data_IF_424588086298
#
_entry.id   IF_424588086298
#
_cell.length_a   1.000
_cell.length_b   1.000
_cell.length_c   1.000
_cell.angle_alpha   90.00
_cell.angle_beta   90.00
_cell.angle_gamma   90.00
#
_symmetry.space_group_name_H-M   'P 1'
#
loop_
_entity.id
_entity.type
_entity.pdbx_description
1 polymer ?
#
# COMPACT_ATOMS: atom_id res chain seq x y z
N UNK A 1 7.42 13.76 13.70
CA UNK A 1 7.35 13.73 12.28
C UNK A 1 9.31 13.36 11.32
N UNK A 2 9.53 12.52 10.65
CA UNK A 2 10.96 12.35 9.89
C UNK A 2 10.59 11.73 8.67
N UNK A 3 11.47 12.68 7.73
CA UNK A 3 11.15 12.01 6.38
C UNK A 3 12.45 10.96 6.44
N UNK A 4 12.33 10.18 5.41
CA UNK A 4 13.34 9.53 5.03
C UNK A 4 14.49 9.51 3.75
N UNK A 5 15.49 9.40 4.30
CA UNK A 5 16.06 10.02 3.05
C UNK A 5 16.36 9.12 2.23
N UNK A 6 16.37 9.65 0.52
CA UNK A 6 16.21 8.80 -0.55
C UNK A 6 15.10 7.97 -1.21
N UNK A 7 13.96 8.31 0.00
CA UNK A 7 13.10 7.21 -0.21
C UNK A 7 11.16 8.02 -0.11
N UNK A 8 10.45 7.98 -0.93
CA UNK A 8 9.71 8.63 -0.67
C UNK A 8 8.76 7.89 0.65
N UNK A 9 9.41 8.45 1.49
CA UNK A 9 8.72 7.97 2.85
C UNK A 9 8.69 8.81 3.91
N UNK A 10 7.51 8.89 4.96
CA UNK A 10 7.18 9.41 5.99
C UNK A 10 7.54 8.29 7.60
N UNK A 11 8.19 8.63 8.53
CA UNK A 11 8.14 8.09 9.76
C UNK A 11 7.39 9.83 10.90
N UNK A 12 5.95 9.04 11.07
CA UNK A 12 5.47 9.54 12.06
C UNK A 12 5.28 8.94 13.39
N UNK A 13 5.79 9.15 14.55
CA UNK A 13 5.33 8.32 15.69
C UNK A 13 6.66 7.05 15.07
N UNK A 14 5.61 5.97 15.56
CA UNK A 14 5.75 4.45 15.13
C UNK A 14 5.38 3.77 13.80
N UNK A 15 4.61 5.26 13.01
CA UNK A 15 4.50 4.62 11.73
C UNK A 15 4.76 4.84 10.60
N UNK A 16 5.39 4.34 9.59
CA UNK A 16 5.87 4.28 8.42
C UNK A 16 4.79 4.80 7.61
N UNK A 17 4.72 5.71 7.18
CA UNK A 17 3.87 6.65 5.68
C UNK A 17 4.21 6.62 4.03
N UNK A 18 3.32 5.69 3.70
CA UNK A 18 4.08 5.65 1.93
C UNK A 18 2.21 5.91 1.27
N UNK A 19 2.58 6.01 0.13
CA UNK A 19 1.57 6.60 -0.73
C UNK A 19 1.68 6.13 -2.10
N UNK A 20 0.55 6.25 -3.37
CA UNK A 20 0.70 6.00 -4.86
C UNK A 20 0.79 4.82 -5.11
N UNK A 21 0.60 3.44 -4.43
CA UNK A 21 1.31 1.93 -4.85
C UNK A 21 0.97 1.96 -5.64
N UNK A 22 -0.32 2.12 -6.80
CA UNK A 22 -0.66 1.74 -7.97
C UNK A 22 -0.40 0.29 -8.34
N UNK A 23 -0.63 -0.84 -7.17
CA UNK A 23 -0.21 -1.72 -7.11
C UNK A 23 -1.36 -2.40 -8.46
N UNK A 24 -0.72 -3.58 -9.39
CA UNK A 24 -1.30 -3.75 -10.58
C UNK A 24 -0.78 -2.88 -11.63
N UNK A 25 -0.51 -1.85 -11.68
CA UNK A 25 -0.02 -0.80 -12.98
C UNK A 25 0.42 -1.26 -14.05
N UNK A 26 1.26 -2.55 -14.03
CA UNK A 26 1.83 -2.87 -14.94
C UNK A 26 1.32 -3.01 -15.59
N UNK A 27 -0.14 -3.61 -16.01
CA UNK A 27 -0.93 -4.62 -16.63
C UNK A 27 -1.30 -3.22 -17.73
N UNK A 28 -1.32 -2.38 -17.29
CA UNK A 28 -1.76 -1.05 -18.43
C UNK A 28 -0.36 -0.76 -19.38
N UNK A 29 0.73 -0.60 -18.33
CA UNK A 29 2.37 -1.48 -19.35
C UNK A 29 2.59 -2.21 -20.62
N UNK A 30 1.98 -3.75 -20.09
CA UNK A 30 2.23 -4.62 -20.52
C UNK A 30 0.98 -5.79 -20.91
N UNK A 31 -0.11 -5.13 -21.37
CA UNK A 31 -1.68 -5.95 -21.15
C UNK A 31 -1.29 -7.64 -21.75
N UNK A 32 -0.44 -8.12 -21.99
CA UNK A 32 -0.19 -8.98 -22.30
C UNK A 32 0.64 -10.03 -21.69
N UNK A 33 0.90 -9.83 -20.75
CA UNK A 33 1.95 -10.40 -19.67
C UNK A 33 1.72 -10.68 -18.36
N UNK A 34 1.81 -11.44 -18.22
CA UNK A 34 1.74 -11.68 -16.34
C UNK A 34 3.23 -11.25 -15.48
N UNK A 35 3.46 -9.92 -15.67
CA UNK A 35 4.39 -9.49 -15.16
C UNK A 35 3.91 -8.27 -14.10
N UNK A 36 4.15 -8.55 -12.82
CA UNK A 36 3.94 -7.20 -11.53
C UNK A 36 5.44 -7.18 -10.96
N UNK A 37 5.40 -5.98 -10.57
CA UNK A 37 6.75 -5.72 -9.71
C UNK A 37 6.29 -5.62 -7.89
N UNK A 38 5.30 -6.13 -7.52
CA UNK A 38 4.72 -6.16 -5.90
C UNK A 38 5.64 -6.93 -5.41
N UNK A 39 6.86 -7.90 -5.77
CA UNK A 39 7.63 -8.87 -4.85
C UNK A 39 8.79 -7.72 -4.31
N UNK A 40 9.19 -6.50 -5.61
CA UNK A 40 10.26 -5.26 -5.44
C UNK A 40 9.65 -4.19 -4.71
N UNK A 41 8.30 -4.05 -4.69
CA UNK A 41 7.61 -3.75 -3.88
C UNK A 41 7.62 -3.79 -2.15
N UNK A 42 7.05 -5.08 -1.99
CA UNK A 42 7.14 -5.79 -0.53
C UNK A 42 8.65 -5.61 -0.31
N UNK A 43 9.77 -6.01 -0.78
CA UNK A 43 10.90 -6.18 -0.38
C UNK A 43 11.51 -4.72 -0.16
N UNK A 44 11.16 -3.20 -0.35
CA UNK A 44 11.15 -2.30 -0.63
C UNK A 44 10.69 -1.84 0.73
N UNK A 45 9.52 -2.18 0.86
CA UNK A 45 8.48 -1.93 2.49
C UNK A 45 9.11 -2.77 3.60
N UNK A 46 9.31 -3.96 3.30
CA UNK A 46 10.14 -4.47 4.27
C UNK A 46 11.28 -4.26 5.09
N UNK A 47 12.44 -3.20 4.26
CA UNK A 47 13.47 -2.75 4.08
C UNK A 47 13.12 -1.68 5.28
N UNK A 48 12.19 -0.51 4.69
CA UNK A 48 11.66 0.55 5.36
C UNK A 48 11.23 0.13 6.77
N UNK A 49 10.59 -0.94 6.79
CA UNK A 49 9.90 -0.89 8.16
C UNK A 49 10.78 -1.40 8.76
N UNK A 50 11.69 -2.37 8.66
CA UNK A 50 13.76 -2.97 9.08
C UNK A 50 13.89 -1.54 9.88
N UNK A 51 14.34 -0.89 8.71
CA UNK A 51 15.74 0.41 8.89
C UNK A 51 14.81 1.27 10.05
N UNK A 52 13.45 1.93 9.98
CA UNK A 52 12.64 2.57 10.76
C UNK A 52 12.15 2.10 12.36
N UNK A 53 12.02 0.67 12.01
CA UNK A 53 11.52 -0.05 13.26
C UNK A 53 10.51 0.05 13.28
N UNK A 54 9.41 0.83 12.32
CA UNK A 54 8.05 1.24 12.50
C UNK A 54 7.53 -0.18 13.17
N UNK A 55 6.23 0.43 13.45
CA UNK A 55 5.55 -0.67 14.38
C UNK A 55 4.04 -0.81 13.30
N UNK A 56 3.53 -0.06 12.60
CA UNK A 56 2.68 0.46 11.18
C UNK A 56 2.63 0.95 10.32
N UNK A 57 2.49 -0.06 9.54
CA UNK A 57 2.37 0.77 8.04
C UNK A 57 0.76 1.57 7.91
N UNK A 58 1.12 2.82 6.91
CA UNK A 58 0.14 3.73 6.77
C UNK A 58 0.29 3.97 5.05
N UNK A 59 -0.77 3.38 4.12
CA UNK A 59 -0.96 3.26 2.83
C UNK A 59 -2.01 5.31 2.40
N UNK A 60 -1.16 5.84 2.06
CA UNK A 60 -1.74 7.54 2.07
C UNK A 60 -1.92 7.65 0.72
N UNK A 61 -3.25 6.57 -0.04
CA UNK A 61 -3.60 6.94 -1.18
C UNK A 61 -3.31 5.98 -2.45
N UNK A 62 -3.88 5.63 -3.37
CA UNK A 62 -3.63 4.98 -4.52
C UNK A 62 -3.23 3.68 -4.31
N UNK A 63 -3.54 2.68 -3.37
CA UNK A 63 -3.04 1.25 -2.93
C UNK A 63 -2.96 0.64 -4.38
N UNK A 64 -4.13 0.04 -5.18
CA UNK A 64 -4.28 -0.34 -6.45
C UNK A 64 -4.48 0.18 -7.69
N UNK A 65 -4.58 0.25 -8.83
CA UNK A 65 -4.45 1.17 -10.05
C UNK A 65 -5.75 0.88 -10.42
N UNK A 66 -6.55 0.09 -10.44
CA UNK A 66 -8.18 0.28 -11.62
C UNK A 66 -8.56 1.18 -10.38
N UNK A 67 -10.16 1.62 -11.19
CA UNK A 67 -10.30 3.37 -10.27
C UNK A 67 -11.63 2.14 -9.50
N UNK A 68 -12.57 1.60 -10.16
CA UNK A 68 -13.75 0.91 -9.61
C UNK A 68 -13.76 -0.05 -8.30
N UNK A 69 -13.01 -1.01 -8.39
CA UNK A 69 -12.92 -2.53 -7.74
C UNK A 69 -11.54 -3.02 -8.57
N UNK A 70 -11.09 -4.08 -7.68
CA UNK A 70 -9.89 -4.80 -8.08
C UNK A 70 -10.23 -5.70 -8.94
N UNK A 71 -9.73 -5.57 -9.88
CA UNK A 71 -9.36 -6.95 -11.05
C UNK A 71 -8.83 -7.96 -10.19
N UNK A 72 -9.13 -9.30 -10.71
CA UNK A 72 -8.35 -10.60 -10.37
C UNK A 72 -7.37 -10.76 -10.19
N UNK A 73 -6.16 -10.26 -11.22
CA UNK A 73 -4.72 -10.09 -11.00
C UNK A 73 -4.44 -9.08 -9.86
N UNK A 74 -5.01 -7.53 -9.67
CA UNK A 74 -4.55 -6.95 -8.78
C UNK A 74 -4.75 -7.59 -7.54
N UNK A 75 -6.29 -8.75 -7.48
CA UNK A 75 -6.50 -9.00 -5.66
C UNK A 75 -5.62 -10.07 -5.88
N UNK A 76 -5.21 -10.93 -6.75
CA UNK A 76 -3.82 -11.74 -5.88
C UNK A 76 -2.61 -11.38 -5.74
N UNK A 77 -2.33 -9.98 -6.45
CA UNK A 77 -1.11 -9.42 -6.15
C UNK A 77 -1.35 -8.19 -4.33
N UNK A 78 -2.85 -7.85 -4.43
CA UNK A 78 -2.51 -7.55 -3.34
C UNK A 78 -2.69 -8.11 -1.87
N UNK A 79 -3.73 -9.17 -1.97
CA UNK A 79 -3.45 -10.54 -1.09
C UNK A 79 -2.06 -10.88 -0.68
N UNK A 80 -0.75 -10.95 -1.50
CA UNK A 80 0.24 -10.84 -1.30
C UNK A 80 1.08 -10.18 -1.05
N UNK A 81 0.69 -9.11 -1.25
CA UNK A 81 0.96 -7.73 -0.50
C UNK A 81 0.73 -7.76 0.90
N UNK A 82 -0.29 -7.83 1.35
CA UNK A 82 -1.22 -7.68 2.62
C UNK A 82 -0.51 -8.79 3.31
N UNK A 83 0.05 -10.47 2.92
CA UNK A 83 0.24 -11.55 3.86
C UNK A 83 1.82 -11.00 3.77
N UNK A 84 2.21 -10.62 3.03
CA UNK A 84 3.95 -10.22 3.51
C UNK A 84 4.50 -9.62 4.50
N UNK A 85 3.22 -8.70 4.80
CA UNK A 85 3.55 -7.62 5.70
C UNK A 85 3.07 -7.72 7.19
N UNK A 86 4.63 -7.88 8.17
CA UNK A 86 4.00 -8.29 9.56
C UNK A 86 3.19 -7.51 10.32
N UNK A 87 3.52 -5.95 9.93
CA UNK A 87 2.69 -5.06 10.60
C UNK A 87 1.54 -4.47 10.12
N UNK A 88 0.69 -4.29 11.41
CA UNK A 88 -0.65 -3.67 11.41
C UNK A 88 -0.64 -2.38 9.81
N UNK A 89 -1.33 -2.53 9.11
CA UNK A 89 -1.72 -1.90 7.41
C UNK A 89 -3.00 -0.62 8.09
N UNK A 90 -2.86 -0.04 8.02
CA UNK A 90 -3.84 0.97 7.60
C UNK A 90 -4.18 1.50 5.97
N UNK A 91 -5.08 1.69 5.36
CA UNK A 91 -5.48 2.15 4.22
C UNK A 91 -6.11 3.49 3.92
N UNK A 92 -5.49 5.07 3.55
CA UNK A 92 -6.70 5.82 3.48
C UNK A 92 -6.69 5.72 2.13
N UNK A 93 -8.05 5.68 1.32
CA UNK A 93 -8.45 5.07 0.19
C UNK A 93 -8.13 6.59 -0.56
N UNK A 94 -7.19 6.70 -1.71
CA UNK A 94 -7.57 7.58 -2.64
C UNK A 94 -8.73 7.53 -4.04
N UNK A 95 -8.19 7.62 -4.85
CA UNK A 95 -9.63 7.53 -5.60
C UNK A 95 -9.55 6.38 -6.44
N UNK A 96 -7.90 5.80 -6.93
CA UNK A 96 -8.51 5.03 -7.22
C UNK A 96 -8.64 3.43 -6.53
N UNK A 97 -8.61 3.77 -5.02
CA UNK A 97 -9.38 2.63 -3.97
C UNK A 97 -10.66 2.12 -3.70
N UNK A 98 -11.53 2.34 -5.07
CA UNK A 98 -12.92 1.77 -5.13
C UNK A 98 -12.43 0.36 -5.10
N UNK A 99 -13.57 0.03 -4.04
CA UNK A 99 -14.40 -0.91 -3.75
C UNK A 99 -12.90 -2.39 -3.07
N UNK A 100 -12.19 -1.51 -2.42
CA UNK A 100 -10.72 -1.91 -2.09
C UNK A 100 -10.78 -3.00 -0.57
N UNK A 101 -12.84 -2.60 -0.20
CA UNK A 101 -12.87 -2.72 1.05
C UNK A 101 -13.36 -4.52 0.94
N UNK A 102 -13.61 -5.17 0.05
CA UNK A 102 -14.20 -6.28 -0.09
C UNK A 102 -12.81 -7.16 -0.56
N UNK A 103 -11.73 -6.91 -0.56
CA UNK A 103 -10.79 -7.66 -0.90
C UNK A 103 -9.24 -7.19 0.27
N UNK A 104 -8.94 -6.33 1.08
CA UNK A 104 -8.54 -6.12 2.16
C UNK A 104 -9.43 -6.44 3.44
N UNK A 105 -9.13 -7.67 3.40
CA UNK A 105 -9.24 -8.21 5.18
C UNK A 105 -8.23 -8.12 6.21
N UNK A 106 -7.16 -7.72 5.57
CA UNK A 106 -5.93 -7.75 7.10
C UNK A 106 -5.74 -6.26 7.27
N UNK A 107 -6.41 -5.27 7.17
CA UNK A 107 -5.90 -3.97 7.06
C UNK A 107 -7.17 -2.96 7.54
N UNK A 108 -6.78 -2.27 7.98
CA UNK A 108 -8.11 -0.80 8.23
C UNK A 108 -8.22 0.19 7.56
N UNK A 109 -9.29 -0.34 6.24
CA UNK A 109 -9.70 0.70 5.42
C UNK A 109 -10.28 2.32 6.13
N UNK A 110 -9.67 3.23 5.50
CA UNK A 110 -10.01 4.47 6.13
C UNK A 110 -10.64 5.41 4.94
N UNK A 111 -12.01 6.06 4.75
CA UNK A 111 -12.30 6.49 3.83
C UNK A 111 -11.15 8.25 3.40
N UNK A 112 -11.75 8.55 2.19
CA UNK A 112 -11.02 10.16 1.69
C UNK A 112 -11.28 11.05 3.24
N UNK A 113 -11.75 11.11 3.52
CA UNK A 113 -11.94 11.96 5.16
C UNK A 113 -10.49 12.19 5.66
N UNK A 114 -9.41 11.34 5.53
CA UNK A 114 -8.20 11.33 6.08
C UNK A 114 -8.28 10.23 7.38
N UNK A 115 -6.91 10.26 7.69
CA UNK A 115 -6.52 9.59 9.22
C UNK A 115 -5.77 10.49 10.16
N UNK A 116 -6.13 10.74 11.68
CA UNK A 116 -5.56 11.44 12.11
C UNK A 116 -4.54 10.48 12.55
N UNK A 117 -3.01 11.03 12.79
CA UNK A 117 -2.18 9.65 13.55
C UNK A 117 -1.41 10.50 14.50
N UNK A 118 -1.18 10.15 15.93
CA UNK A 118 -0.86 10.92 17.17
C UNK A 118 -2.30 12.24 17.82
N UNK A 119 -1.72 12.53 18.58
CA UNK A 119 -2.30 13.25 19.43
C UNK A 119 -2.16 15.24 18.44
#
# INVERSE_FOLDING_TARGET
MRFIHNEPALLIGDSLVIAELHIGYEQKLFPKTDIFFTNRLIARVQGLIKQTKAKRLIINGDLKHSVKGPTPEEGRELAKFFEAIEVPIAVVKGNHDGGIEKFVHEAEVVGAGGLRVDD
#
